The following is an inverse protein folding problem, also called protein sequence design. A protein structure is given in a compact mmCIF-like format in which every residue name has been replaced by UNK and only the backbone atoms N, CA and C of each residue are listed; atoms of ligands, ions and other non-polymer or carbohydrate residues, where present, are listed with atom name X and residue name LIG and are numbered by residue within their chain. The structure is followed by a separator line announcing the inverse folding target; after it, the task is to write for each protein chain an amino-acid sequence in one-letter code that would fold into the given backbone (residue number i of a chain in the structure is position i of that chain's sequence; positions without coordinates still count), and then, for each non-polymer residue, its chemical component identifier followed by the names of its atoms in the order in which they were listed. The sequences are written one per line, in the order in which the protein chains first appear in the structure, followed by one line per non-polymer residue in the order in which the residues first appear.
data_IF_454698601326
#
_entry.id   IF_454698601326
#
_cell.length_a   1.000
_cell.length_b   1.000
_cell.length_c   1.000
_cell.angle_alpha   90.00
_cell.angle_beta   90.00
_cell.angle_gamma   90.00
#
_symmetry.space_group_name_H-M   'P 1'
#
loop_
_entity.id
_entity.type
_entity.pdbx_description
1 polymer ?
#
# COMPACT_ATOMS: atom_id res chain seq x y z
N UNK A 1 6.25 30.59 1.29
CA UNK A 1 5.14 29.68 1.39
C UNK A 1 4.09 29.84 0.01
N UNK A 2 4.33 28.52 -0.17
CA UNK A 2 3.65 28.34 -1.54
C UNK A 2 2.38 28.37 -1.10
N UNK A 3 1.65 28.70 -1.62
CA UNK A 3 0.13 28.29 -1.55
C UNK A 3 -0.49 26.95 -1.81
N UNK A 4 -1.51 26.36 -0.60
CA UNK A 4 -1.80 25.18 -0.12
C UNK A 4 -2.73 25.10 -1.56
N UNK A 5 -2.71 24.50 -2.44
CA UNK A 5 -3.55 24.25 -3.53
C UNK A 5 -4.35 22.94 -2.81
N UNK A 6 -5.53 23.04 -2.62
CA UNK A 6 -6.26 22.18 -2.02
C UNK A 6 -6.57 21.02 -2.47
N UNK A 7 -5.88 20.06 -1.81
CA UNK A 7 -6.25 18.81 -2.86
C UNK A 7 -7.56 18.20 -3.49
N UNK A 8 -8.53 17.95 -4.59
CA UNK A 8 -9.41 17.62 -4.56
C UNK A 8 -10.06 16.95 -3.93
N UNK A 9 -9.06 15.74 -3.50
CA UNK A 9 -9.64 14.41 -2.47
C UNK A 9 -9.94 15.47 -0.66
N UNK A 10 -9.58 16.10 -0.01
CA UNK A 10 -9.41 16.73 1.10
C UNK A 10 -10.67 17.51 1.00
N UNK A 11 -11.03 18.49 -0.17
CA UNK A 11 -12.33 19.10 -0.59
C UNK A 11 -13.24 18.27 -0.23
N UNK A 12 -13.20 16.61 -1.03
CA UNK A 12 -14.37 16.06 -0.79
C UNK A 12 -14.67 15.20 1.03
N UNK A 13 -13.62 15.21 1.47
CA UNK A 13 -13.29 14.60 2.17
C UNK A 13 -14.20 15.71 3.74
N UNK A 14 -13.60 17.31 3.54
CA UNK A 14 -14.12 18.13 4.55
C UNK A 14 -15.90 18.51 4.17
N UNK A 15 -16.03 18.42 2.72
CA UNK A 15 -17.51 18.38 2.11
C UNK A 15 -18.30 17.35 2.63
N UNK A 16 -17.82 16.46 2.72
CA UNK A 16 -18.31 14.92 3.50
C UNK A 16 -18.81 14.93 4.84
N UNK A 17 -17.90 15.46 5.43
CA UNK A 17 -17.72 15.88 7.03
C UNK A 17 -18.67 16.50 7.64
N UNK A 18 -18.79 18.03 6.88
CA UNK A 18 -20.00 19.17 6.83
C UNK A 18 -21.35 18.32 7.10
N UNK A 19 -21.45 17.82 5.63
CA UNK A 19 -22.62 16.89 4.76
C UNK A 19 -23.20 16.12 6.07
N UNK A 20 -22.46 15.22 6.83
CA UNK A 20 -22.89 14.13 7.94
C UNK A 20 -22.72 14.56 8.94
N UNK A 21 -22.26 16.04 9.89
CA UNK A 21 -22.26 16.38 11.04
C UNK A 21 -24.00 16.90 10.80
N UNK A 22 -24.99 18.03 9.23
CA UNK A 22 -25.74 18.77 9.21
C UNK A 22 -27.02 17.29 9.08
N UNK A 23 -26.71 16.11 8.73
CA UNK A 23 -27.16 15.12 8.28
C UNK A 23 -27.72 14.89 9.55
N UNK A 24 -26.97 14.26 11.36
CA UNK A 24 -27.10 13.65 12.00
C UNK A 24 -27.88 15.19 13.12
N UNK A 25 -27.25 16.07 12.81
CA UNK A 25 -27.81 16.97 13.86
C UNK A 25 -29.53 17.87 13.72
N UNK A 26 -29.63 17.14 12.28
CA UNK A 26 -31.06 17.62 12.00
C UNK A 26 -31.97 16.72 12.10
N UNK A 27 -31.45 15.53 12.94
CA UNK A 27 -32.74 14.59 13.19
C UNK A 27 -33.84 13.99 11.85
N UNK A 28 -33.99 14.12 10.89
CA UNK A 28 -34.42 14.14 9.50
C UNK A 28 -33.76 13.79 8.25
N UNK A 29 -34.65 12.86 7.86
CA UNK A 29 -33.57 12.26 6.23
C UNK A 29 -33.87 13.86 5.53
N UNK A 30 -33.19 14.47 5.60
CA UNK A 30 -32.73 15.59 4.60
C UNK A 30 -31.86 14.76 3.34
N UNK A 31 -32.84 15.30 2.03
CA UNK A 31 -32.57 14.77 0.60
C UNK A 31 -30.82 15.44 0.69
N UNK A 32 -30.00 14.39 0.15
CA UNK A 32 -28.98 14.17 -0.25
C UNK A 32 -28.00 15.54 -1.14
N UNK A 33 -29.28 15.84 -2.44
CA UNK A 33 -29.50 16.82 -3.21
C UNK A 33 -29.54 18.54 -2.44
N UNK A 34 -30.04 18.69 -1.56
CA UNK A 34 -29.92 20.02 -0.60
C UNK A 34 -28.76 20.29 0.07
N UNK A 35 -28.44 19.15 0.51
CA UNK A 35 -26.83 19.02 2.07
C UNK A 35 -25.97 19.29 1.04
N UNK A 36 -26.04 18.74 -0.33
CA UNK A 36 -24.85 19.09 -1.01
C UNK A 36 -24.81 20.40 -1.79
N UNK A 37 -25.82 21.14 -1.94
CA UNK A 37 -25.72 22.53 -2.28
C UNK A 37 -25.50 23.36 -1.13
N UNK A 38 -25.88 23.10 -0.07
CA UNK A 38 -25.50 23.77 1.01
C UNK A 38 -24.18 23.84 1.73
N UNK A 39 -23.61 22.49 1.48
CA UNK A 39 -22.42 22.15 1.76
C UNK A 39 -21.45 22.63 0.63
N UNK A 40 -21.25 22.71 -0.37
CA UNK A 40 -21.16 23.37 -1.81
C UNK A 40 -20.74 25.02 -1.86
N UNK A 41 -21.74 25.43 -1.43
CA UNK A 41 -21.85 26.68 -1.11
C UNK A 41 -21.44 27.62 0.23
N UNK A 42 -20.90 26.65 0.96
CA UNK A 42 -20.22 26.75 2.45
C UNK A 42 -18.46 26.37 2.08
N UNK A 43 -18.31 25.83 1.17
CA UNK A 43 -16.72 25.34 0.33
C UNK A 43 -16.25 26.50 -0.49
N UNK A 44 -17.15 27.24 -1.51
CA UNK A 44 -17.39 27.75 -2.85
C UNK A 44 -16.58 29.26 -2.08
N UNK A 45 -16.43 29.28 -1.24
CA UNK A 45 -15.63 30.71 -1.23
C UNK A 45 -14.22 30.42 -0.98
N UNK A 46 -13.64 29.33 -0.45
CA UNK A 46 -12.38 29.47 0.12
C UNK A 46 -11.60 28.18 -1.01
N UNK A 47 -12.24 27.95 -1.83
CA UNK A 47 -11.08 26.65 -2.36
C UNK A 47 -11.46 26.70 -3.79
N UNK A 48 -9.88 27.12 -4.35
CA UNK A 48 -9.70 27.18 -5.82
C UNK A 48 -10.09 26.04 -6.40
N UNK A 49 -10.99 25.49 -7.30
CA UNK A 49 -11.01 24.12 -7.99
C UNK A 49 -11.44 24.52 -9.60
N UNK A 50 -10.85 23.87 -10.02
CA UNK A 50 -11.25 24.22 -11.90
C UNK A 50 -12.41 23.78 -11.63
N UNK A 51 -13.31 24.15 -12.55
CA UNK A 51 -15.03 24.12 -12.75
C UNK A 51 -15.16 22.60 -13.04
N UNK A 52 -14.36 21.76 -13.97
CA UNK A 52 -13.94 20.41 -14.48
C UNK A 52 -14.03 19.54 -12.92
N UNK A 53 -13.08 20.11 -12.01
CA UNK A 53 -12.67 19.68 -10.32
C UNK A 53 -13.59 19.37 -9.42
N UNK A 54 -14.57 20.55 -9.82
CA UNK A 54 -15.68 20.63 -9.01
C UNK A 54 -16.87 19.78 -9.17
N UNK A 55 -17.34 19.98 -10.62
CA UNK A 55 -18.10 18.44 -10.74
C UNK A 55 -17.46 17.49 -10.23
N UNK A 56 -16.81 16.92 -10.41
CA UNK A 56 -15.87 15.92 -10.30
C UNK A 56 -16.30 15.49 -8.76
N UNK A 57 -15.63 16.49 -7.75
CA UNK A 57 -15.48 16.69 -6.21
C UNK A 57 -17.06 16.17 -5.56
N UNK A 58 -18.13 17.18 -6.42
CA UNK A 58 -19.53 17.06 -6.43
C UNK A 58 -20.84 15.77 -6.76
N UNK A 59 -20.16 14.98 -7.80
CA UNK A 59 -20.72 13.98 -8.20
C UNK A 59 -20.17 12.53 -7.28
N UNK A 60 -18.70 12.90 -6.74
CA UNK A 60 -18.39 12.15 -5.84
C UNK A 60 -18.90 12.04 -4.51
N UNK A 61 -19.36 13.31 -3.98
CA UNK A 61 -19.71 13.62 -2.58
C UNK A 61 -21.48 13.01 -2.41
N UNK A 62 -22.15 13.55 -4.13
CA UNK A 62 -23.45 12.44 -3.97
C UNK A 62 -23.64 11.26 -4.15
N UNK A 63 -22.89 10.71 -4.59
CA UNK A 63 -22.72 8.69 -4.56
C UNK A 63 -21.90 8.71 -3.01
N UNK A 64 -21.13 9.53 -2.71
CA UNK A 64 -20.81 8.79 -1.02
C UNK A 64 -22.30 8.90 -0.49
N UNK A 65 -22.44 9.99 -0.35
CA UNK A 65 -23.55 10.48 1.11
C UNK A 65 -25.16 9.49 0.44
N UNK A 66 -24.99 9.04 -0.60
CA UNK A 66 -26.06 8.28 -1.11
C UNK A 66 -25.77 6.86 -0.46
N UNK A 67 -24.83 6.29 -0.25
CA UNK A 67 -23.97 4.90 -0.04
C UNK A 67 -24.40 5.11 1.66
N UNK A 68 -23.80 6.15 2.15
CA UNK A 68 -24.28 6.79 3.85
C UNK A 68 -25.31 6.29 3.88
N UNK A 69 -26.58 6.58 3.35
CA UNK A 69 -27.86 6.76 3.42
C UNK A 69 -28.47 5.48 3.40
N UNK A 70 -27.89 4.78 2.73
CA UNK A 70 -28.01 2.87 2.31
C UNK A 70 -27.67 2.19 4.02
N UNK A 71 -26.13 2.15 3.59
CA UNK A 71 -25.88 2.06 5.48
C UNK A 71 -26.88 2.58 6.29
N UNK A 72 -27.23 4.15 6.54
CA UNK A 72 -27.80 4.10 7.71
C UNK A 72 -29.01 3.53 7.78
N UNK A 73 -30.20 3.72 7.02
CA UNK A 73 -30.85 2.83 6.59
C UNK A 73 -31.28 1.56 6.97
N UNK A 74 -30.03 0.38 6.78
CA UNK A 74 -29.95 -0.99 6.92
C UNK A 74 -29.63 -1.34 8.46
N UNK A 75 -28.94 -0.78 9.05
CA UNK A 75 -27.65 -1.31 10.22
C UNK A 75 -27.65 -0.18 11.48
N UNK A 76 -28.33 0.34 11.90
CA UNK A 76 -27.71 1.39 12.68
C UNK A 76 -28.24 1.73 14.01
N UNK A 77 -26.85 1.32 15.10
CA UNK A 77 -27.32 1.77 15.93
C UNK A 77 -27.47 3.23 16.59
N UNK A 78 -27.50 3.58 17.69
CA UNK A 78 -27.59 4.82 17.99
C UNK A 78 -26.14 5.61 17.88
N UNK A 79 -26.28 6.88 17.14
CA UNK A 79 -24.83 7.50 16.92
C UNK A 79 -24.73 8.36 18.64
N UNK A 80 -23.86 7.85 19.06
CA UNK A 80 -22.49 8.67 20.34
C UNK A 80 -22.13 10.04 19.72
N UNK A 81 -21.49 9.90 19.03
CA UNK A 81 -20.87 11.40 18.41
C UNK A 81 -20.03 11.34 16.89
N UNK A 82 -20.30 12.67 17.23
CA UNK A 82 -19.41 12.61 14.84
C UNK A 82 -18.65 14.06 15.25
N UNK A 83 -17.32 13.62 14.46
CA UNK A 83 -16.25 14.86 14.32
C UNK A 83 -15.82 14.64 15.86
N UNK A 84 -16.12 14.02 17.12
CA UNK A 84 -15.44 14.10 17.72
C UNK A 84 -13.56 14.41 18.37
N UNK A 85 -13.29 15.32 18.76
CA UNK A 85 -11.88 15.28 18.99
C UNK A 85 -11.74 15.25 20.24
N UNK A 86 -10.61 14.07 20.45
CA UNK A 86 -10.07 13.54 21.33
C UNK A 86 -8.77 13.72 21.90
N UNK A 87 -8.40 14.13 23.40
CA UNK A 87 -7.06 14.13 23.33
C UNK A 87 -6.46 13.47 24.81
N UNK A 88 -5.49 12.30 24.58
CA UNK A 88 -5.46 11.72 25.62
C UNK A 88 -3.94 11.21 25.99
N UNK A 89 -3.22 11.32 27.56
CA UNK A 89 -1.88 11.61 27.92
C UNK A 89 -1.25 9.66 27.78
N UNK A 90 -0.34 9.35 26.96
CA UNK A 90 0.52 8.17 26.87
C UNK A 90 1.65 8.64 27.32
N UNK A 91 2.43 8.01 28.37
CA UNK A 91 3.71 8.33 28.59
C UNK A 91 4.33 9.59 28.45
N UNK A 92 5.28 10.45 27.59
CA UNK A 92 5.92 11.21 27.48
C UNK A 92 5.19 12.35 26.13
N UNK A 93 4.32 11.55 25.60
CA UNK A 93 3.04 11.85 24.51
C UNK A 93 1.72 12.52 24.97
N UNK A 94 1.54 13.38 23.84
CA UNK A 94 -0.43 13.81 24.39
C UNK A 94 -0.45 13.51 22.76
N UNK A 95 -1.33 12.35 22.62
CA UNK A 95 -2.25 11.83 21.19
C UNK A 95 -3.31 12.27 21.59
N UNK A 96 -3.53 12.61 19.98
CA UNK A 96 -4.54 13.31 19.70
C UNK A 96 -5.27 13.00 18.28
N UNK A 97 -6.66 12.99 18.41
CA UNK A 97 -7.26 12.31 16.72
C UNK A 97 -8.87 13.21 17.00
N UNK A 98 -9.07 12.82 15.99
CA UNK A 98 -10.59 13.50 15.36
C UNK A 98 -11.58 11.67 14.82
N UNK A 99 -12.39 11.28 15.64
CA UNK A 99 -13.64 10.63 15.69
C UNK A 99 -14.15 10.61 14.30
N UNK A 100 -14.14 10.27 12.99
CA UNK A 100 -15.20 10.56 12.33
C UNK A 100 -16.54 10.19 13.01
N UNK A 101 -16.87 9.43 13.27
CA UNK A 101 -18.15 8.91 14.20
C UNK A 101 -17.76 7.47 14.76
N UNK A 102 -18.44 7.61 16.27
CA UNK A 102 -18.49 6.47 17.50
C UNK A 102 -20.45 6.45 17.19
N UNK A 103 -20.44 5.06 17.71
CA UNK A 103 -22.10 4.84 17.48
C UNK A 103 -21.99 4.07 18.81
N UNK A 104 -23.31 3.96 19.63
CA UNK A 104 -23.10 2.93 20.75
C UNK A 104 -24.47 2.18 20.46
N UNK A 105 -23.45 0.68 20.76
CA UNK A 105 -24.18 -0.56 20.36
C UNK A 105 -25.68 -0.96 21.15
N UNK A 106 -26.63 -1.75 20.77
CA UNK A 106 -27.39 -2.06 21.93
C UNK A 106 -27.01 -2.50 23.45
N UNK A 107 -26.32 -3.29 23.11
CA UNK A 107 -25.28 -3.98 24.53
C UNK A 107 -24.38 -2.38 25.43
N UNK A 108 -24.58 -1.62 25.12
CA UNK A 108 -24.14 -0.46 25.80
C UNK A 108 -22.61 -0.15 25.04
N UNK A 109 -21.87 -0.99 23.91
CA UNK A 109 -20.62 -1.05 23.99
C UNK A 109 -20.29 0.29 22.50
N UNK A 110 -19.23 0.44 22.57
CA UNK A 110 -18.96 1.35 21.07
C UNK A 110 -18.71 0.52 19.82
N UNK A 111 -18.97 1.16 18.84
CA UNK A 111 -18.46 0.51 18.19
C UNK A 111 -17.90 1.95 17.07
N UNK A 112 -16.02 1.96 16.82
CA UNK A 112 -15.65 3.37 16.23
C UNK A 112 -15.69 3.04 14.67
N UNK A 113 -16.12 3.77 13.70
CA UNK A 113 -16.20 4.40 12.42
C UNK A 113 -15.06 5.25 11.75
N UNK A 114 -14.50 4.61 10.93
CA UNK A 114 -13.68 5.35 9.97
C UNK A 114 -14.38 5.58 8.83
N UNK A 115 -14.19 7.03 7.90
CA UNK A 115 -14.65 7.29 6.89
C UNK A 115 -13.21 7.22 5.64
N UNK A 116 -13.17 6.51 4.64
CA UNK A 116 -12.63 6.20 3.41
C UNK A 116 -13.33 6.56 2.08
N UNK A 117 -12.35 7.62 1.53
CA UNK A 117 -12.92 7.94 0.54
C UNK A 117 -12.11 7.53 -1.06
N UNK A 118 -11.18 6.21 -0.48
CA UNK A 118 -10.72 5.69 -1.55
C UNK A 118 -11.89 4.73 -2.83
N UNK A 119 -11.42 4.19 -3.86
CA UNK A 119 -12.20 3.84 -5.05
C UNK A 119 -12.46 2.61 -4.66
N UNK A 120 -11.18 2.02 -3.70
CA UNK A 120 -10.91 0.83 -3.64
C UNK A 120 -11.03 0.09 -1.91
N UNK A 121 -11.73 -0.69 -1.95
CA UNK A 121 -11.89 -0.86 -0.25
C UNK A 121 -10.64 -2.02 0.37
N UNK A 122 -9.79 -1.53 1.39
CA UNK A 122 -9.11 -2.69 1.60
C UNK A 122 -9.36 -4.27 1.70
N UNK A 123 -8.53 -4.80 2.09
CA UNK A 123 -8.95 -5.78 2.77
C UNK A 123 -8.81 -6.05 4.09
N UNK A 124 -9.22 -7.17 4.84
CA UNK A 124 -8.66 -7.32 6.32
C UNK A 124 -7.82 -7.15 6.99
N UNK A 125 -6.60 -7.86 5.79
CA UNK A 125 -5.19 -7.72 6.07
C UNK A 125 -4.78 -6.77 6.01
N UNK A 126 -5.09 -5.47 5.05
CA UNK A 126 -4.44 -4.86 5.03
C UNK A 126 -4.88 -3.12 6.06
N UNK A 127 -6.37 -3.43 6.47
CA UNK A 127 -6.57 -3.11 7.86
C UNK A 127 -5.98 -2.93 8.97
N UNK A 128 -5.15 -4.24 9.02
CA UNK A 128 -4.41 -4.70 10.36
C UNK A 128 -3.01 -4.12 10.02
N UNK A 129 -2.64 -3.85 8.85
CA UNK A 129 -1.83 -3.01 8.35
C UNK A 129 -1.69 -1.40 9.20
N UNK A 130 -2.99 -1.24 8.72
CA UNK A 130 -3.21 0.24 8.29
C UNK A 130 -2.93 0.99 10.38
N UNK A 131 -1.87 1.68 10.78
CA UNK A 131 -1.69 2.11 12.16
C UNK A 131 -3.04 2.95 12.44
N UNK A 132 -3.63 3.92 11.80
CA UNK A 132 -4.25 4.67 11.84
C UNK A 132 -5.59 4.35 12.35
N UNK A 133 -5.96 3.43 12.29
CA UNK A 133 -7.32 2.43 12.94
C UNK A 133 -6.55 2.01 13.84
N UNK A 134 -5.59 1.24 13.90
CA UNK A 134 -5.69 0.81 15.22
C UNK A 134 -4.83 2.12 16.41
N UNK A 135 -4.72 2.86 15.83
CA UNK A 135 -4.14 4.12 16.85
C UNK A 135 -5.64 4.78 17.08
N UNK A 136 -6.69 4.81 16.47
CA UNK A 136 -8.20 5.16 16.61
C UNK A 136 -8.38 4.93 17.91
N UNK A 137 -8.63 3.51 18.17
CA UNK A 137 -9.18 1.91 18.42
C UNK A 137 -8.55 2.57 19.86
N UNK A 138 -7.38 2.62 19.77
CA UNK A 138 -6.05 2.73 21.17
C UNK A 138 -6.38 3.68 21.81
N UNK A 139 -6.43 5.20 21.25
CA UNK A 139 -7.20 6.66 21.89
C UNK A 139 -9.17 5.78 21.92
N UNK A 140 -9.54 5.18 21.55
CA UNK A 140 -11.50 5.47 22.06
C UNK A 140 -11.47 4.36 22.85
N UNK A 141 -10.68 3.34 23.60
CA UNK A 141 -10.25 2.38 24.36
C UNK A 141 -10.03 2.87 25.52
N UNK A 142 -8.85 4.13 25.43
CA UNK A 142 -8.73 4.81 26.97
C UNK A 142 -9.62 5.82 26.98
N UNK A 143 -10.51 5.98 26.05
CA UNK A 143 -11.71 7.03 26.43
C UNK A 143 -12.59 6.02 27.51
N UNK A 144 -13.09 5.14 26.79
CA UNK A 144 -14.33 3.92 27.18
C UNK A 144 -13.57 2.63 27.36
N UNK A 145 -12.89 2.47 28.54
CA UNK A 145 -12.31 1.28 28.84
C UNK A 145 -13.16 0.28 28.37
N UNK A 146 -12.62 -0.79 27.95
CA UNK A 146 -13.50 -2.18 27.64
C UNK A 146 -14.47 -2.29 27.44
N UNK A 147 -15.11 -0.96 26.58
CA UNK A 147 -16.22 -0.92 25.84
C UNK A 147 -16.13 -0.47 24.44
N UNK A 148 -14.85 -0.63 23.80
CA UNK A 148 -15.41 -0.21 22.25
C UNK A 148 -14.87 -1.83 21.69
N UNK A 149 -16.43 -2.26 21.25
CA UNK A 149 -15.79 -3.96 20.62
C UNK A 149 -15.65 -4.00 19.79
N UNK A 150 -16.43 -2.77 18.37
CA UNK A 150 -15.37 -2.96 16.94
C UNK A 150 -14.91 -1.67 16.36
N UNK A 151 -14.46 -1.75 15.16
CA UNK A 151 -14.22 -1.17 14.51
C UNK A 151 -14.22 -1.15 13.03
N UNK A 152 -14.99 -0.07 12.48
CA UNK A 152 -15.21 -0.12 10.92
C UNK A 152 -14.70 0.77 10.17
N UNK A 153 -13.88 0.38 9.04
CA UNK A 153 -13.19 1.31 7.85
C UNK A 153 -14.84 1.31 6.69
N UNK A 154 -15.33 2.60 6.63
CA UNK A 154 -16.35 2.48 5.19
C UNK A 154 -16.36 3.59 4.93
N UNK A 155 -16.17 3.03 3.20
CA UNK A 155 -16.06 3.02 1.93
C UNK A 155 -16.85 4.03 1.71
N UNK A 156 -16.87 5.28 1.61
CA UNK A 156 -18.25 6.30 1.32
C UNK A 156 -18.69 6.02 -0.26
N UNK A 157 -17.66 5.71 -1.40
CA UNK A 157 -17.40 5.57 -2.32
C UNK A 157 -18.54 4.24 -3.23
N UNK A 158 -17.81 3.47 -2.56
CA UNK A 158 -18.27 1.99 -2.74
C UNK A 158 -19.02 1.27 -2.32
N UNK A 159 -19.44 1.99 -0.92
CA UNK A 159 -20.41 1.20 -0.01
C UNK A 159 -19.87 0.30 0.80
N UNK A 160 -18.31 0.02 0.83
CA UNK A 160 -18.05 -1.50 1.37
C UNK A 160 -18.01 -0.82 2.48
N UNK A 161 -18.07 -1.87 3.71
CA UNK A 161 -17.73 -1.85 5.53
C UNK A 161 -16.62 -2.68 5.85
N UNK A 162 -15.37 -2.59 6.29
CA UNK A 162 -14.86 -3.74 6.61
C UNK A 162 -14.45 -3.58 8.18
N UNK A 163 -15.27 -4.28 8.72
CA UNK A 163 -14.78 -4.68 9.97
C UNK A 163 -13.79 -4.93 10.57
N UNK A 164 -13.61 -4.21 11.57
CA UNK A 164 -11.58 -4.86 11.85
C UNK A 164 -11.70 -4.55 13.31
N UNK A 165 -11.50 -5.41 14.31
CA UNK A 165 -10.84 -5.60 15.86
C UNK A 165 -9.36 -5.67 16.11
N UNK A 166 -8.53 -4.81 16.44
CA UNK A 166 -7.44 -4.81 16.79
C UNK A 166 -6.86 -5.86 17.53
N UNK A 167 -6.11 -6.93 17.71
CA UNK A 167 -6.05 -7.40 18.80
C UNK A 167 -4.35 -7.25 19.83
N UNK A 168 -4.45 -7.70 20.44
CA UNK A 168 -3.88 -7.35 22.03
C UNK A 168 -2.16 -7.15 20.89
N UNK A 169 -1.41 -8.01 19.98
CA UNK A 169 -0.58 -7.57 19.13
C UNK A 169 -0.30 -6.74 18.43
N UNK A 170 -1.52 -6.46 17.77
CA UNK A 170 -1.54 -4.75 16.74
C UNK A 170 -1.18 -3.77 17.96
N UNK A 171 -1.76 -4.31 19.07
CA UNK A 171 -2.28 -2.33 19.61
C UNK A 171 -0.33 -2.57 19.93
N UNK A 172 0.28 -4.06 20.98
CA UNK A 172 1.55 -3.86 20.78
C UNK A 172 2.47 -2.99 19.81
N UNK A 173 2.32 -4.07 18.80
CA UNK A 173 3.02 -2.95 17.68
C UNK A 173 2.76 -1.29 17.35
N UNK A 174 1.96 -0.77 18.09
CA UNK A 174 1.61 0.96 18.07
C UNK A 174 2.23 1.08 19.05
N UNK A 175 2.29 0.55 20.22
CA UNK A 175 3.38 1.12 21.31
C UNK A 175 4.64 1.03 20.90
N UNK A 176 5.25 -0.05 20.13
CA UNK A 176 6.65 -0.19 19.92
C UNK A 176 6.87 1.07 19.15
N UNK A 177 6.12 1.11 18.09
CA UNK A 177 6.19 2.60 17.22
C UNK A 177 5.84 4.13 18.39
N UNK A 178 5.25 3.85 19.10
CA UNK A 178 5.40 5.05 20.35
C UNK A 178 6.61 5.51 20.96
N UNK A 179 7.09 3.97 21.17
CA UNK A 179 8.27 3.95 21.72
C UNK A 179 9.54 4.51 20.72
N UNK A 180 9.75 4.25 19.40
CA UNK A 180 11.18 4.49 18.59
C UNK A 180 10.31 5.90 18.34
N UNK A 181 9.65 6.32 18.39
CA UNK A 181 8.93 8.07 17.67
C UNK A 181 9.52 8.56 18.75
N UNK A 182 9.73 8.09 20.34
CA UNK A 182 10.01 9.15 21.31
C UNK A 182 11.26 8.95 21.49
N UNK A 183 11.97 7.69 20.94
CA UNK A 183 13.68 7.61 21.24
C UNK A 183 14.44 8.42 19.60
N UNK A 184 13.82 8.72 18.47
CA UNK A 184 13.81 9.01 17.59
C UNK A 184 13.38 10.79 17.75
N UNK A 185 12.05 11.40 18.34
CA UNK A 185 12.38 12.65 18.64
C UNK A 185 13.12 13.61 19.93
N UNK A 186 13.91 12.09 20.77
CA UNK A 186 14.70 12.97 22.52
C UNK A 186 16.58 12.85 21.38
N UNK A 187 16.74 11.85 20.35
CA UNK A 187 17.54 11.68 19.72
C UNK A 187 18.16 12.96 18.70
N UNK A 188 17.05 13.62 18.48
CA UNK A 188 16.81 14.67 17.52
C UNK A 188 18.18 14.32 16.43
N UNK A 189 17.45 12.56 15.92
CA UNK A 189 17.78 11.89 14.62
C UNK A 189 16.71 11.90 13.29
N UNK A 190 16.32 13.21 13.10
CA UNK A 190 15.69 13.69 12.35
C UNK A 190 16.40 13.75 10.68
N UNK A 191 16.74 12.11 10.38
CA UNK A 191 16.81 10.97 8.80
C UNK A 191 15.51 11.48 8.22
N UNK A 192 15.77 12.16 6.80
CA UNK A 192 15.30 12.29 5.87
C UNK A 192 14.68 9.97 5.31
N UNK A 193 13.41 9.99 5.82
CA UNK A 193 13.16 8.62 5.38
C UNK A 193 12.39 8.73 3.81
N UNK A 194 13.88 8.24 2.55
CA UNK A 194 13.37 8.25 1.59
C UNK A 194 12.06 6.94 1.32
N UNK A 195 11.21 7.61 0.14
CA UNK A 195 10.08 6.59 0.01
C UNK A 195 9.07 6.92 -0.99
N UNK A 196 8.27 5.84 -1.50
CA UNK A 196 7.79 6.36 -3.12
C UNK A 196 6.76 7.51 -3.03
N UNK A 197 6.41 8.05 -1.88
CA UNK A 197 5.90 9.23 -1.56
C UNK A 197 6.85 10.42 -1.47
N UNK A 198 7.81 10.63 -1.64
CA UNK A 198 8.75 11.43 -1.64
C UNK A 198 8.57 12.48 -2.97
N UNK A 199 7.59 11.98 -3.87
CA UNK A 199 7.99 13.00 -4.87
C UNK A 199 6.82 13.76 -4.82
N UNK A 200 5.81 13.56 -4.07
CA UNK A 200 4.56 14.17 -3.83
C UNK A 200 4.88 14.90 -2.23
N UNK A 201 6.29 15.25 -1.65
CA UNK A 201 6.73 15.83 -0.59
C UNK A 201 6.36 17.34 -1.12
N UNK A 202 5.94 17.80 -0.08
CA UNK A 202 6.43 19.48 -0.59
C UNK A 202 7.42 19.80 0.01
N UNK A 203 8.38 19.04 0.76
CA UNK A 203 9.31 18.94 1.14
C UNK A 203 11.21 19.16 0.55
N UNK A 204 10.39 18.25 -0.41
CA UNK A 204 11.30 18.02 -1.75
C UNK A 204 12.27 18.59 -2.30
N UNK A 205 12.27 19.77 -2.40
CA UNK A 205 13.60 21.10 -3.11
C UNK A 205 14.33 21.16 -1.69
N UNK A 206 14.41 21.12 -0.21
CA UNK A 206 15.07 21.66 0.63
C UNK A 206 15.31 20.41 1.61
N UNK A 207 14.95 18.82 0.99
CA UNK A 207 15.43 18.05 1.47
C UNK A 207 17.13 17.55 1.46
N UNK A 208 17.18 17.52 2.24
CA UNK A 208 19.16 16.80 1.79
C UNK A 208 19.04 15.48 1.07
N UNK A 209 17.95 14.76 1.90
CA UNK A 209 18.37 13.69 1.40
C UNK A 209 17.50 13.36 -0.11
N UNK A 210 16.50 14.20 -0.13
CA UNK A 210 15.93 14.32 -1.71
C UNK A 210 17.77 14.66 -2.60
N UNK A 211 18.62 15.12 -2.41
CA UNK A 211 19.62 15.05 -3.09
C UNK A 211 20.26 13.63 -3.20
N UNK A 212 20.09 12.82 -2.37
CA UNK A 212 20.41 11.09 -2.68
C UNK A 212 20.08 11.00 -3.56
N UNK A 213 20.43 10.33 -4.31
CA UNK A 213 19.88 9.02 -5.74
C UNK A 213 18.75 7.99 -4.95
N UNK A 214 17.43 8.31 -5.22
CA UNK A 214 16.70 7.13 -5.37
C UNK A 214 16.16 6.40 -6.36
N UNK A 215 17.08 4.84 -6.02
CA UNK A 215 16.84 3.86 -7.39
C UNK A 215 15.70 2.49 -6.81
N UNK A 216 15.05 2.54 -8.09
CA UNK A 216 14.09 1.06 -7.66
C UNK A 216 14.47 0.62 -8.80
N UNK A 217 13.95 -0.79 -8.67
CA UNK A 217 14.41 -1.75 -9.78
C UNK A 217 13.80 -1.55 -10.85
N UNK A 218 12.61 -1.00 -11.00
CA UNK A 218 12.34 -0.75 -12.18
C UNK A 218 12.88 0.70 -12.83
N UNK A 219 13.46 1.80 -11.79
CA UNK A 219 14.43 2.22 -12.47
C UNK A 219 15.32 2.04 -12.92
N UNK A 220 15.98 1.38 -12.54
CA UNK A 220 17.38 0.65 -12.52
C UNK A 220 17.00 -0.25 -14.17
N UNK A 221 16.05 -0.89 -14.29
CA UNK A 221 15.43 -1.50 -15.50
C UNK A 221 15.20 -0.35 -16.36
N UNK A 222 14.60 0.47 -16.23
CA UNK A 222 14.25 1.53 -17.03
C UNK A 222 15.58 2.33 -18.02
N UNK A 223 16.95 2.33 -16.83
CA UNK A 223 18.01 3.04 -17.35
C UNK A 223 18.31 2.51 -18.50
N UNK A 224 18.63 1.13 -17.99
CA UNK A 224 19.53 0.04 -18.75
C UNK A 224 18.67 -0.04 -19.99
N UNK A 225 17.19 -0.19 -20.16
CA UNK A 225 17.01 -0.41 -21.20
C UNK A 225 16.53 0.53 -22.34
N UNK A 226 16.46 1.75 -21.62
CA UNK A 226 17.29 3.07 -22.36
C UNK A 226 16.80 4.67 -21.61
N UNK A 227 17.90 5.08 -21.44
CA UNK A 227 18.49 6.51 -20.80
C UNK A 227 17.29 7.40 -20.92
N UNK A 228 17.49 7.20 -22.34
CA UNK A 228 16.25 8.79 -22.72
C UNK A 228 14.91 8.51 -21.84
N UNK A 229 14.06 7.26 -22.42
CA UNK A 229 12.89 7.14 -21.27
C UNK A 229 12.80 7.27 -20.11
N UNK A 230 13.87 6.72 -19.17
CA UNK A 230 14.15 6.98 -18.01
C UNK A 230 14.28 8.49 -17.53
N UNK A 231 14.76 9.57 -18.16
CA UNK A 231 15.13 11.04 -18.11
C UNK A 231 13.58 11.21 -18.35
N UNK A 232 12.97 11.33 -19.47
CA UNK A 232 11.21 11.28 -19.66
C UNK A 232 10.40 11.05 -18.39
N UNK A 233 10.75 9.57 -18.26
CA UNK A 233 9.81 9.41 -17.10
C UNK A 233 10.26 9.87 -15.42
N UNK A 234 11.05 9.70 -15.29
CA UNK A 234 11.85 9.81 -14.08
C UNK A 234 12.40 11.53 -13.77
N UNK A 235 12.80 12.15 -14.41
CA UNK A 235 13.89 13.24 -14.15
C UNK A 235 12.46 14.63 -14.76
N UNK A 236 12.24 14.45 -16.25
CA UNK A 236 11.44 15.44 -16.38
C UNK A 236 10.05 15.27 -16.21
N UNK A 237 9.61 14.07 -15.77
CA UNK A 237 8.39 13.79 -15.33
C UNK A 237 6.90 13.96 -16.68
N UNK A 238 7.21 13.84 -17.86
CA UNK A 238 6.36 14.06 -18.88
C UNK A 238 5.13 13.05 -18.55
N UNK A 239 4.08 13.84 -18.19
CA UNK A 239 2.86 12.96 -18.24
C UNK A 239 2.15 12.38 -18.91
N UNK A 240 2.12 11.27 -18.36
CA UNK A 240 1.52 10.39 -19.24
C UNK A 240 0.09 9.67 -18.72
N UNK A 241 -0.75 9.49 -19.09
CA UNK A 241 -2.21 8.50 -18.78
C UNK A 241 -1.83 7.18 -18.23
N UNK A 242 -2.03 7.77 -17.00
CA UNK A 242 -1.85 5.99 -16.31
C UNK A 242 -3.17 5.24 -15.99
N UNK A 243 -3.24 4.73 -17.47
CA UNK A 243 -4.17 4.13 -17.48
C UNK A 243 -3.69 2.51 -16.63
N UNK A 244 -4.71 1.78 -15.91
CA UNK A 244 -3.78 0.35 -15.57
C UNK A 244 -4.04 -0.42 -16.75
N UNK A 245 -3.05 -1.63 -17.20
CA UNK A 245 -2.45 -2.21 -18.30
C UNK A 245 -3.29 -3.76 -17.81
N UNK A 246 -3.60 -4.62 -18.49
CA UNK A 246 -4.22 -5.76 -18.52
C UNK A 246 -2.84 -6.92 -17.71
N UNK A 247 -1.47 -6.42 -17.72
CA UNK A 247 -0.51 -7.43 -17.50
C UNK A 247 -0.19 -6.55 -15.63
N UNK A 248 -0.57 -4.96 -15.49
CA UNK A 248 -0.52 -4.74 -13.99
C UNK A 248 -1.32 -4.94 -13.61
N UNK A 249 -2.98 -5.78 -13.91
CA UNK A 249 -3.97 -6.34 -13.02
C UNK A 249 -4.20 -7.62 -12.95
N UNK A 250 -3.13 -8.35 -14.06
CA UNK A 250 -2.96 -9.46 -13.51
C UNK A 250 -2.12 -9.79 -12.42
N UNK A 251 -0.86 -9.00 -13.00
CA UNK A 251 0.43 -9.34 -11.77
C UNK A 251 -0.29 -9.27 -10.31
N UNK A 252 -0.94 -7.76 -10.10
CA UNK A 252 -1.51 -7.58 -8.97
C UNK A 252 -2.27 -8.24 -8.05
N UNK A 253 -3.11 -9.09 -9.40
CA UNK A 253 -3.85 -10.06 -8.83
C UNK A 253 -3.56 -11.55 -8.24
N UNK A 254 -2.68 -11.73 -8.94
CA UNK A 254 -1.87 -12.88 -8.46
C UNK A 254 -1.08 -12.97 -7.17
N UNK A 255 -0.13 -11.77 -6.86
CA UNK A 255 0.26 -11.12 -5.82
C UNK A 255 -0.71 -11.62 -4.48
N UNK A 256 -1.59 -10.90 -4.60
CA UNK A 256 -2.70 -10.74 -3.77
C UNK A 256 -3.30 -11.72 -3.37
N UNK A 257 -3.51 -13.01 -4.48
CA UNK A 257 -4.15 -14.45 -3.95
C UNK A 257 -2.64 -15.19 -3.68
N UNK A 258 -1.67 -15.21 -3.90
CA UNK A 258 -0.64 -16.00 -2.98
C UNK A 258 -0.32 -15.69 -1.66
N UNK A 259 -0.19 -14.34 -1.65
CA UNK A 259 -0.21 -13.13 -0.21
C UNK A 259 -1.21 -14.31 0.60
N UNK A 260 -2.43 -13.75 0.25
CA UNK A 260 -4.24 -14.47 1.01
C UNK A 260 -3.35 -15.84 1.49
N UNK A 261 -3.09 -16.72 0.39
CA UNK A 261 -3.01 -18.27 0.62
C UNK A 261 -2.29 -18.56 1.17
N UNK A 262 -0.97 -18.15 1.47
CA UNK A 262 0.55 -18.04 2.53
C UNK A 262 0.22 -17.44 3.88
N UNK A 263 -0.77 -16.92 4.28
CA UNK A 263 -1.00 -16.14 5.43
C UNK A 263 -1.66 -16.90 6.07
N UNK A 264 -3.14 -17.35 5.22
CA UNK A 264 -4.30 -17.78 5.89
C UNK A 264 -4.58 -19.73 5.92
N UNK A 265 -3.56 -19.81 5.03
CA UNK A 265 -3.77 -21.60 4.24
C UNK A 265 -2.09 -22.18 4.89
N UNK A 266 -2.57 -23.04 5.45
CA UNK A 266 -1.21 -23.98 5.89
C UNK A 266 -1.17 -25.39 4.50
N UNK A 267 -0.41 -25.58 3.56
CA UNK A 267 -0.39 -26.22 2.98
C UNK A 267 -0.63 -28.01 3.54
N UNK A 268 -0.05 -28.06 4.21
CA UNK A 268 -0.05 -29.36 4.76
C UNK A 268 -1.39 -30.21 5.69
N UNK A 269 -2.55 -28.71 5.61
CA UNK A 269 -3.95 -28.73 6.16
C UNK A 269 -4.40 -28.69 5.34
N UNK A 270 -4.70 -27.72 3.51
CA UNK A 270 -5.25 -27.64 2.50
C UNK A 270 -5.86 -29.16 1.81
N UNK A 271 -6.88 -29.52 1.82
CA UNK A 271 -7.18 -30.75 1.26
C UNK A 271 -7.26 -30.49 -0.51
N UNK A 272 -8.03 -29.02 -0.48
CA UNK A 272 -8.50 -28.82 -2.50
C UNK A 272 -7.58 -27.43 -2.16
N UNK A 273 -7.49 -27.16 -3.05
CA UNK A 273 -7.17 -25.65 -4.08
C UNK A 273 -7.99 -24.84 -3.77
N UNK A 274 -7.66 -23.67 -2.86
CA UNK A 274 -8.39 -22.41 -2.44
C UNK A 274 -8.44 -21.53 -3.47
N UNK A 275 -7.28 -21.25 -4.42
CA UNK A 275 -6.22 -20.27 -5.27
C UNK A 275 -8.00 -20.15 -6.22
N UNK A 276 -9.09 -20.84 -6.37
CA UNK A 276 -10.08 -20.23 -7.55
C UNK A 276 -11.05 -18.94 -6.62
N UNK A 277 -10.78 -19.26 -5.67
CA UNK A 277 -12.15 -18.82 -4.77
C UNK A 277 -11.19 -17.10 -3.83
N UNK A 278 -10.37 -17.49 -3.62
CA UNK A 278 -9.05 -16.21 -3.52
C UNK A 278 -9.08 -15.47 -4.25
N UNK A 279 -8.08 -16.06 -5.45
CA UNK A 279 -8.55 -15.09 -7.26
C UNK A 279 -9.47 -14.06 -7.52
N UNK A 280 -10.24 -14.91 -7.14
CA UNK A 280 -11.94 -14.32 -7.29
C UNK A 280 -11.76 -12.69 -6.37
N UNK A 281 -11.98 -13.17 -5.01
CA UNK A 281 -12.14 -11.93 -4.07
C UNK A 281 -10.88 -10.92 -4.28
N UNK A 282 -9.60 -11.05 -5.03
CA UNK A 282 -8.55 -10.32 -5.48
C UNK A 282 -8.32 -9.94 -7.01
N UNK A 283 -9.45 -10.58 -7.75
CA UNK A 283 -9.29 -10.12 -9.38
C UNK A 283 -9.14 -8.78 -9.09
N UNK A 284 -8.73 -8.42 -10.44
CA UNK A 284 -8.65 -6.47 -10.85
C UNK A 284 -9.09 -6.26 -11.70
N UNK A 285 -10.48 -6.18 -12.13
CA UNK A 285 -11.03 -5.95 -13.28
C UNK A 285 -10.67 -4.89 -14.20
N UNK A 286 -9.87 -4.13 -14.00
CA UNK A 286 -9.25 -2.61 -14.73
C UNK A 286 -8.18 -2.54 -15.37
N UNK A 287 -8.12 -2.31 -16.92
CA UNK A 287 -6.92 -2.31 -17.41
C UNK A 287 -7.14 -3.41 -18.69
N UNK A 288 -8.05 -4.27 -18.42
CA UNK A 288 -8.19 -5.04 -19.80
C UNK A 288 -9.16 -4.66 -20.36
N UNK A 289 -9.32 -4.41 -22.13
CA UNK A 289 -9.39 -3.96 -23.49
C UNK A 289 -11.51 -4.03 -23.38
N UNK A 290 -11.98 -5.58 -23.09
CA UNK A 290 -12.91 -5.63 -23.21
C UNK A 290 -12.79 -7.31 -22.26
N UNK A 291 -14.14 -7.44 -21.60
CA UNK A 291 -14.42 -8.88 -21.19
C UNK A 291 -13.70 -10.03 -21.82
N UNK A 292 -13.76 -10.44 -22.86
CA UNK A 292 -13.44 -11.69 -23.75
C UNK A 292 -10.88 -11.62 -22.94
N UNK A 293 -10.83 -10.34 -23.45
CA UNK A 293 -9.69 -9.99 -22.59
C UNK A 293 -9.09 -10.41 -21.16
N UNK A 294 -10.59 -9.95 -20.57
CA UNK A 294 -10.17 -9.91 -19.07
C UNK A 294 -10.41 -11.53 -18.65
N UNK A 295 -11.58 -12.34 -19.13
CA UNK A 295 -11.71 -14.02 -19.07
C UNK A 295 -10.23 -14.71 -19.57
N UNK A 296 -9.73 -14.27 -20.71
CA UNK A 296 -8.08 -14.99 -20.97
C UNK A 296 -7.30 -14.73 -20.10
N UNK A 297 -7.18 -13.46 -19.59
CA UNK A 297 -6.06 -13.25 -18.20
C UNK A 297 -6.44 -14.09 -16.96
N UNK A 298 -8.30 -13.94 -16.55
CA UNK A 298 -8.30 -15.01 -15.73
C UNK A 298 -8.14 -16.49 -15.44
N UNK A 299 -8.49 -16.85 -16.71
CA UNK A 299 -8.03 -18.03 -17.30
C UNK A 299 -6.61 -18.56 -16.93
N UNK A 300 -6.00 -17.68 -17.47
CA UNK A 300 -4.21 -18.21 -17.09
C UNK A 300 -4.00 -17.83 -16.30
N UNK A 301 -4.34 -16.85 -15.03
CA UNK A 301 -4.22 -16.72 -13.54
C UNK A 301 -4.88 -17.97 -12.56
N UNK A 302 -5.69 -18.64 -12.94
CA UNK A 302 -6.69 -19.86 -12.44
C UNK A 302 -5.27 -21.28 -12.49
N UNK A 303 -4.95 -21.30 -13.85
CA UNK A 303 -3.96 -22.20 -14.72
C UNK A 303 -2.82 -22.26 -13.99
N UNK A 304 -2.13 -21.04 -13.54
CA UNK A 304 -0.62 -20.51 -12.92
C UNK A 304 -0.80 -20.95 -11.63
N UNK A 305 -2.00 -20.25 -10.44
CA UNK A 305 -1.87 -20.68 -9.12
C UNK A 305 -2.32 -22.18 -8.74
N UNK A 306 -2.87 -23.10 -10.01
CA UNK A 306 -3.08 -24.05 -9.79
C UNK A 306 -1.81 -25.30 -9.98
N UNK A 307 -0.98 -24.51 -10.95
CA UNK A 307 0.21 -25.30 -10.82
C UNK A 307 0.89 -25.14 -9.39
N UNK A 308 1.07 -23.62 -9.23
CA UNK A 308 1.78 -23.12 -8.34
C UNK A 308 1.66 -24.25 -6.61
N UNK A 309 -0.05 -24.21 -6.54
CA UNK A 309 -0.52 -25.43 -5.38
C UNK A 309 -0.13 -26.32 -5.70
N UNK A 310 -0.04 -27.35 -6.68
CA UNK A 310 0.45 -28.87 -7.05
C UNK A 310 1.71 -29.00 -6.87
N UNK A 311 2.87 -27.93 -6.76
CA UNK A 311 4.18 -27.90 -6.94
C UNK A 311 4.19 -27.57 -4.92
N UNK A 312 3.55 -27.18 -4.61
CA UNK A 312 3.75 -27.20 -2.75
C UNK A 312 3.96 -28.56 -2.28
N UNK A 313 4.87 -28.56 -1.37
CA UNK A 313 5.06 -29.78 -0.83
C UNK A 313 4.98 -29.95 0.72
N UNK A 314 4.89 -28.35 0.87
CA UNK A 314 4.61 -28.29 2.92
C UNK A 314 5.76 -27.77 3.45
N UNK A 315 6.62 -27.87 2.76
CA UNK A 315 8.20 -27.28 3.51
C UNK A 315 8.23 -25.88 3.37
N UNK A 316 7.31 -24.95 3.05
CA UNK A 316 7.20 -23.87 3.17
C UNK A 316 7.39 -23.39 4.66
N UNK A 317 7.95 -22.38 4.64
CA UNK A 317 7.50 -21.50 5.72
C UNK A 317 8.01 -20.18 5.93
N UNK A 318 6.56 -19.53 5.86
CA UNK A 318 6.90 -18.25 5.31
C UNK A 318 6.41 -17.30 6.99
N UNK A 319 7.08 -16.53 6.79
CA UNK A 319 7.21 -15.33 8.28
C UNK A 319 7.26 -13.80 7.58
N UNK A 320 7.11 -13.58 6.64
CA UNK A 320 6.79 -11.98 6.71
C UNK A 320 6.76 -11.89 4.76
N UNK A 321 5.46 -11.14 4.55
CA UNK A 321 5.22 -10.61 3.28
C UNK A 321 5.21 -9.04 2.94
N UNK A 322 5.13 -8.71 1.89
CA UNK A 322 4.94 -7.47 1.60
C UNK A 322 5.98 -6.37 1.87
N UNK A 323 7.49 -6.97 2.19
CA UNK A 323 7.77 -6.35 3.19
C UNK A 323 9.09 -5.31 2.11
N UNK A 324 9.14 -4.31 2.71
CA UNK A 324 10.15 -3.25 2.46
C UNK A 324 11.18 -3.71 3.01
N UNK A 325 12.36 -3.22 2.10
CA UNK A 325 13.79 -3.30 2.41
C UNK A 325 14.77 -2.19 1.49
N UNK A 326 15.79 -1.51 2.01
CA UNK A 326 16.88 -0.31 2.10
C UNK A 326 17.73 -0.79 1.96
N UNK A 327 18.40 -0.46 0.79
CA UNK A 327 20.16 -0.74 0.85
C UNK A 327 20.93 0.90 0.36
N UNK A 328 21.97 1.05 1.01
CA UNK A 328 22.18 2.23 0.99
C UNK A 328 24.06 2.24 1.22
N UNK A 329 24.05 2.73 -0.32
CA UNK A 329 25.83 2.87 -0.91
C UNK A 329 26.28 4.01 -1.08
N UNK A 330 27.39 4.59 -1.14
CA UNK A 330 27.83 5.92 -1.72
C UNK A 330 26.83 6.74 -1.97
N UNK A 331 25.90 7.16 -1.17
CA UNK A 331 24.88 8.06 -1.55
C UNK A 331 23.54 7.76 -2.27
N UNK A 332 23.66 6.56 -2.38
CA UNK A 332 22.52 6.01 -4.00
C UNK A 332 21.57 5.16 -2.07
N UNK A 333 20.61 5.09 -2.19
CA UNK A 333 19.39 4.35 -1.91
C UNK A 333 18.77 3.38 -2.90
N UNK A 334 18.70 2.28 -2.41
CA UNK A 334 17.79 1.14 -3.15
C UNK A 334 17.23 0.77 -2.20
N UNK A 335 15.52 1.15 -2.97
CA UNK A 335 14.17 0.33 -2.17
C UNK A 335 14.14 -0.94 -3.02
N UNK A 336 13.92 -2.08 -2.34
CA UNK A 336 13.09 -3.17 -2.81
C UNK A 336 11.77 -3.50 -1.75
N UNK A 337 10.67 -4.16 -2.83
CA UNK A 337 9.74 -4.51 -2.27
C UNK A 337 9.95 -6.21 -2.31
N UNK A 338 9.84 -6.63 -1.60
CA UNK A 338 9.66 -8.61 -0.82
C UNK A 338 8.19 -8.90 -0.76
N UNK A 339 7.83 -9.89 -2.01
CA UNK A 339 6.85 -10.47 -1.76
C UNK A 339 6.67 -11.42 -0.76
N UNK A 340 7.48 -12.02 -0.56
CA UNK A 340 7.51 -13.38 0.71
C UNK A 340 8.95 -13.59 1.26
N UNK A 341 8.86 -13.45 2.23
CA UNK A 341 10.38 -14.37 3.43
C UNK A 341 9.82 -15.63 3.97
N UNK A 342 10.69 -16.79 3.62
CA UNK A 342 10.69 -18.05 4.39
C UNK A 342 11.87 -18.02 4.51
N UNK A 343 11.43 -18.87 6.31
CA UNK A 343 12.53 -19.14 7.00
C UNK A 343 12.72 -20.73 6.96
N UNK A 344 14.40 -21.09 6.20
CA UNK A 344 14.84 -21.72 6.26
C UNK A 344 15.10 -23.15 7.51
N UNK A 345 15.16 -24.07 7.59
CA UNK A 345 15.42 -24.75 8.31
C UNK A 345 16.72 -24.69 9.79
N UNK A 346 17.80 -23.70 9.11
CA UNK A 346 18.73 -23.59 9.50
C UNK A 346 18.85 -22.30 10.11
N UNK A 347 17.42 -21.91 10.45
CA UNK A 347 17.13 -20.36 10.73
C UNK A 347 17.50 -19.12 9.91
N UNK A 348 18.31 -19.39 8.90
CA UNK A 348 18.18 -18.50 7.63
C UNK A 348 17.30 -17.95 7.14
N UNK A 349 17.51 -16.94 6.42
CA UNK A 349 16.18 -16.55 5.38
C UNK A 349 16.15 -16.47 4.17
N UNK A 350 14.99 -17.06 3.04
CA UNK A 350 14.98 -17.28 1.57
C UNK A 350 14.41 -15.75 1.44
N UNK A 351 15.01 -14.85 0.72
CA UNK A 351 13.78 -13.93 0.16
C UNK A 351 12.93 -14.38 -1.58
N UNK A 352 12.01 -14.21 -1.78
CA UNK A 352 11.30 -14.61 -2.87
C UNK A 352 10.03 -13.87 -3.41
N UNK A 353 10.60 -13.59 -4.60
CA UNK A 353 9.79 -12.23 -5.07
C UNK A 353 8.87 -13.56 -6.43
N UNK A 354 7.82 -13.15 -7.20
CA UNK A 354 7.01 -13.62 -7.78
C UNK A 354 6.85 -13.04 -9.28
N UNK A 355 7.73 -13.66 -10.38
CA UNK A 355 7.06 -13.36 -11.20
C UNK A 355 6.11 -14.27 -12.45
N UNK A 356 5.45 -13.48 -13.44
CA UNK A 356 4.15 -13.38 -13.66
C UNK A 356 4.39 -13.73 -15.46
N UNK A 357 5.48 -12.75 -16.14
CA UNK A 357 5.88 -12.91 -16.86
C UNK A 357 5.53 -14.18 -18.14
N UNK A 358 5.40 -14.20 -19.05
CA UNK A 358 5.28 -15.60 -19.97
C UNK A 358 6.36 -16.06 -19.91
N UNK A 359 7.75 -15.21 -20.34
CA UNK A 359 8.75 -15.85 -20.82
C UNK A 359 9.85 -16.07 -19.55
N UNK A 360 10.40 -16.86 -19.17
CA UNK A 360 11.51 -17.34 -18.07
C UNK A 360 12.83 -16.91 -19.00
N UNK A 361 13.44 -16.19 -18.03
CA UNK A 361 15.05 -15.69 -18.92
C UNK A 361 15.92 -17.10 -18.56
N UNK A 362 16.78 -17.06 -19.61
CA UNK A 362 17.98 -18.16 -19.11
C UNK A 362 18.38 -17.97 -17.60
N UNK A 363 18.85 -19.51 -16.73
CA UNK A 363 19.65 -19.10 -15.90
C UNK A 363 20.66 -18.15 -15.69
N UNK A 364 21.50 -18.10 -16.38
CA UNK A 364 22.71 -16.92 -16.65
C UNK A 364 21.87 -15.55 -16.55
N UNK A 365 21.15 -15.29 -16.96
CA UNK A 365 20.27 -14.04 -17.30
C UNK A 365 19.62 -13.75 -16.08
N UNK A 366 19.44 -14.53 -15.73
CA UNK A 366 18.63 -14.40 -13.91
C UNK A 366 19.96 -14.05 -12.37
N UNK A 367 20.77 -14.68 -12.73
CA UNK A 367 21.97 -14.82 -11.80
C UNK A 367 22.27 -13.60 -12.14
N UNK A 368 22.18 -12.88 -13.31
CA UNK A 368 23.39 -11.25 -13.57
C UNK A 368 22.18 -10.48 -13.61
N UNK A 369 20.94 -10.68 -12.61
CA UNK A 369 19.65 -9.26 -13.08
C UNK A 369 20.13 -8.32 -11.52
N UNK A 370 20.40 -7.34 -11.89
CA UNK A 370 20.70 -6.17 -10.65
C UNK A 370 19.73 -6.30 -9.75
N UNK A 371 18.29 -6.63 -9.93
CA UNK A 371 17.43 -6.30 -9.29
C UNK A 371 17.42 -8.03 -7.92
N UNK A 372 17.68 -8.74 -8.58
CA UNK A 372 18.08 -10.07 -7.73
C UNK A 372 19.02 -9.27 -6.62
N UNK A 373 20.06 -9.18 -6.98
CA UNK A 373 21.32 -8.56 -6.65
C UNK A 373 20.82 -7.43 -5.36
N UNK A 374 20.01 -6.52 -5.68
CA UNK A 374 19.79 -5.06 -4.92
C UNK A 374 18.77 -5.79 -3.80
N UNK A 375 17.72 -6.75 -4.23
CA UNK A 375 17.05 -7.53 -2.90
C UNK A 375 17.78 -8.36 -2.02
N UNK A 376 18.73 -9.07 -2.08
CA UNK A 376 19.81 -9.45 -1.26
C UNK A 376 20.37 -8.15 -0.52
N UNK A 377 21.10 -7.48 -1.18
CA UNK A 377 21.69 -5.97 -0.46
C UNK A 377 20.76 -5.39 0.55
N UNK A 378 19.62 -5.29 0.10
CA UNK A 378 18.58 -4.49 1.00
C UNK A 378 17.91 -5.14 1.99
N UNK A 379 18.20 -6.68 1.56
CA UNK A 379 17.36 -7.81 2.86
C UNK A 379 18.73 -8.22 3.68
N UNK A 380 19.85 -7.86 3.13
CA UNK A 380 21.03 -8.44 3.65
C UNK A 380 21.47 -7.31 4.93
N UNK A 381 21.19 -6.14 4.69
CA UNK A 381 21.14 -4.81 5.35
C UNK A 381 20.29 -4.34 6.02
N UNK A 382 19.10 -5.29 6.04
CA UNK A 382 18.00 -5.17 7.11
C UNK A 382 18.21 -6.14 8.41
N UNK A 383 18.78 -7.50 7.69
CA UNK A 383 18.84 -8.32 8.82
C UNK A 383 20.18 -8.87 8.17
N UNK A 384 21.55 -8.52 9.14
CA UNK A 384 22.44 -8.74 8.54
C UNK A 384 23.11 -10.51 8.89
N UNK A 385 23.63 -10.59 8.21
CA UNK A 385 24.03 -12.44 8.21
C UNK A 385 23.35 -13.81 7.78
N UNK A 386 21.52 -12.98 7.98
CA UNK A 386 20.53 -14.13 8.09
C UNK A 386 20.15 -14.50 6.72
N UNK A 387 20.42 -13.62 5.63
CA UNK A 387 19.86 -14.18 4.37
C UNK A 387 20.55 -15.21 3.47
N UNK A 388 20.05 -16.43 3.48
CA UNK A 388 20.99 -17.60 2.96
C UNK A 388 21.02 -17.21 1.32
N UNK A 389 19.65 -16.93 0.73
CA UNK A 389 19.75 -16.60 -0.55
C UNK A 389 18.52 -15.87 -1.15
N UNK A 390 18.24 -15.68 -2.73
CA UNK A 390 17.13 -14.77 -3.15
C UNK A 390 16.93 -15.24 -4.31
N UNK A 391 15.41 -15.26 -4.15
CA UNK A 391 15.07 -16.27 -5.14
C UNK A 391 14.07 -15.46 -5.99
N UNK A 392 13.72 -15.85 -7.63
CA UNK A 392 12.63 -15.92 -8.30
C UNK A 392 12.11 -16.69 -8.81
N UNK A 393 10.55 -17.06 -7.94
CA UNK A 393 9.62 -17.69 -8.48
C UNK A 393 8.84 -17.29 -9.89
N UNK A 394 9.06 -17.92 -10.82
CA UNK A 394 8.76 -18.09 -12.24
C UNK A 394 7.20 -18.65 -12.37
N UNK A 395 6.15 -18.31 -11.94
CA UNK A 395 4.33 -18.50 -11.91
C UNK A 395 4.34 -19.39 -13.53
N UNK A 396 4.96 -18.75 -14.79
CA UNK A 396 4.72 -18.98 -15.92
C UNK A 396 5.07 -20.88 -15.87
N UNK A 397 6.41 -21.52 -14.92
CA UNK A 397 7.12 -22.36 -15.78
C UNK A 397 6.70 -23.58 -13.80
N UNK A 398 6.26 -22.87 -12.98
CA UNK A 398 6.13 -23.33 -11.72
C UNK A 398 7.63 -23.45 -11.16
N UNK A 399 8.42 -22.75 -11.23
CA UNK A 399 10.26 -22.95 -11.06
C UNK A 399 11.12 -21.89 -10.32
N UNK A 400 11.55 -22.34 -9.06
CA UNK A 400 12.01 -21.51 -8.39
C UNK A 400 13.95 -21.58 -8.75
N UNK A 401 13.99 -19.94 -9.10
CA UNK A 401 15.80 -19.76 -9.17
C UNK A 401 16.13 -19.05 -8.48
N UNK A 402 17.26 -19.48 -7.77
CA UNK A 402 17.83 -18.73 -6.25
C UNK A 402 19.52 -18.58 -6.88
N UNK A 403 19.66 -17.31 -6.55
CA UNK A 403 21.00 -16.49 -5.83
C UNK A 403 21.59 -16.97 -4.78
N UNK A 404 22.81 -17.33 -4.73
CA UNK A 404 23.12 -17.07 -3.18
C UNK A 404 24.88 -16.12 -3.71
N UNK A 405 24.95 -14.82 -3.54
CA UNK A 405 25.78 -14.29 -4.06
C UNK A 405 27.22 -14.28 -3.15
N UNK A 406 28.06 -14.11 -3.63
CA UNK A 406 29.62 -14.64 -3.53
C UNK A 406 29.93 -12.65 -3.17
N UNK A 407 30.45 -12.36 -2.50
CA UNK A 407 31.54 -11.46 -1.89
C UNK A 407 31.69 -10.75 -3.63
N UNK A 408 32.79 -11.35 -4.15
CA UNK A 408 33.27 -10.82 -5.99
C UNK A 408 32.21 -10.36 -6.21
N UNK A 409 30.80 -11.12 -6.60
CA UNK A 409 29.69 -10.50 -7.28
C UNK A 409 29.07 -9.60 -6.80
N UNK A 410 29.10 -9.10 -5.35
CA UNK A 410 28.20 -7.91 -4.83
C UNK A 410 29.83 -7.26 -5.04
N UNK A 411 30.77 -6.74 -5.14
CA UNK A 411 31.55 -6.23 -5.32
C UNK A 411 31.35 -5.68 -6.84
N UNK A 412 31.28 -6.94 -7.73
CA UNK A 412 31.02 -6.38 -9.17
C UNK A 412 29.79 -5.76 -9.37
N UNK A 413 28.71 -6.07 -8.54
CA UNK A 413 27.10 -4.98 -8.46
C UNK A 413 27.96 -3.98 -8.17
N UNK A 414 28.23 -3.47 -6.87
CA UNK A 414 28.86 -2.29 -7.07
C UNK A 414 29.31 -1.35 -7.74
N UNK A 415 30.32 -1.87 -8.16
CA UNK A 415 30.80 -1.36 -9.54
C UNK A 415 29.89 -0.85 -11.08
N UNK A 416 28.89 -1.64 -10.98
CA UNK A 416 28.29 -1.38 -12.16
C UNK A 416 27.12 -0.33 -11.68
N UNK A 417 26.66 -0.66 -10.08
CA UNK A 417 25.64 0.62 -9.26
C UNK A 417 26.45 2.25 -9.87
N UNK A 418 27.78 2.15 -9.74
CA UNK A 418 28.27 2.92 -9.59
C UNK A 418 28.73 3.82 -10.88
N UNK A 419 28.66 3.09 -12.19
CA UNK A 419 28.64 3.65 -13.24
C UNK A 419 27.41 4.29 -13.50
N UNK A 420 26.46 3.27 -13.43
CA UNK A 420 25.12 3.43 -13.62
C UNK A 420 24.46 5.00 -13.08
N UNK A 421 25.12 4.86 -11.50
CA UNK A 421 24.94 6.83 -10.74
C UNK A 421 25.53 7.79 -11.39
N UNK A 422 26.84 7.30 -11.81
CA UNK A 422 28.02 8.30 -12.31
C UNK A 422 26.86 8.81 -13.87
N UNK A 423 26.79 7.46 -14.91
CA UNK A 423 25.93 8.27 -16.06
C UNK A 423 24.82 9.22 -15.69
N UNK A 424 23.94 8.46 -14.60
CA UNK A 424 22.98 9.49 -14.29
C UNK A 424 22.91 10.91 -14.03
N UNK A 425 24.12 11.18 -13.36
CA UNK A 425 24.63 12.53 -12.70
C UNK A 425 25.33 13.02 -13.73
N UNK A 426 26.07 12.50 -14.95
CA UNK A 426 26.84 13.33 -15.70
C UNK A 426 25.60 13.66 -16.86
N UNK A 427 24.31 13.43 -16.59
CA UNK A 427 22.88 13.44 -17.86
C UNK A 427 23.33 12.41 -18.82
N UNK A 428 23.92 11.69 -18.88
CA UNK A 428 24.23 10.92 -19.80
C UNK A 428 23.17 10.29 -20.24
N UNK A 429 21.72 10.19 -21.49
CA UNK A 429 20.32 10.01 -21.40
C UNK A 429 20.76 9.47 -23.17
N UNK A 430 21.17 8.94 -23.72
CA UNK A 430 21.37 8.65 -25.13
C UNK A 430 20.26 7.73 -25.23
N UNK A 431 19.42 7.62 -26.64
CA UNK A 431 18.93 6.90 -26.71
C UNK A 431 19.41 5.43 -27.17
N UNK A 432 18.83 4.09 -26.57
CA UNK A 432 19.15 2.95 -27.09
C UNK A 432 18.41 2.70 -28.30
N UNK A 433 19.13 2.48 -29.53
CA UNK A 433 18.44 2.15 -30.72
C UNK A 433 18.51 0.98 -31.49
N UNK A 434 17.49 0.51 -31.25
CA UNK A 434 16.36 -0.92 -31.63
C UNK A 434 16.94 -1.89 -30.37
N UNK A 435 15.72 -1.81 -29.26
CA UNK A 435 15.21 -3.53 -28.66
C UNK A 435 14.00 -3.58 -29.03
#
# INVERSE_FOLDING_TARGET
PVPDKEKPALVLYQLLQSMLQEYISGGRFIEAGALLEKAAQKLGKDVELSPEGRDEVLGKAYTAFNNLNELIRNAFPKVHSIGEQARIGYEELVLTTRFDRIDLLPNGNFHVIIYKTAKRAMTTHEARLDLSGIYNWFIADRLYPGRVEKLSYVYLLTGDVIPFTPTSQDVEKLKLSFTEFIRENLEATFEGQRNPLCSYCDYLEICDDAKSMLLSPSKISCFQSCALKYRMKYIERVPKEARPTPNLSFDRSIHFALRDFHENYERGRVKANPFRGILNKYWIPDGYADQEEEERFKVRANVMLEEYFKGLDGSENPVMFETGAKWSWNGVDTVVQIDRIDQLPDGKLEIIDYKTGKKVPDERVINEDASLMNMFLAANQKWPGRIAKVSYHYMSNNKRYSLTPTEADIQAHKLKMADLVTSINKNEFEPKKGS
#
